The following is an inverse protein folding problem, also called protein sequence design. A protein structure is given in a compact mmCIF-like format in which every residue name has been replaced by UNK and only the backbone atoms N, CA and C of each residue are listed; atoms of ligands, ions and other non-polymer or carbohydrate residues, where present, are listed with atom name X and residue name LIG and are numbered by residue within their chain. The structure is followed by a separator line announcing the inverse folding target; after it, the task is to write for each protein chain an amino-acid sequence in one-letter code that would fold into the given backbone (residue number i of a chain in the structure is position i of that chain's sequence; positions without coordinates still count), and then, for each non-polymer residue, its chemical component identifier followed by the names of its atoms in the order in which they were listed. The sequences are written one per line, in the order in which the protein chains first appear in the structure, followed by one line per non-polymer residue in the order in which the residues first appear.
data_IF_248643925897
#
_entry.id   IF_248643925897
#
_cell.length_a   1.000
_cell.length_b   1.000
_cell.length_c   1.000
_cell.angle_alpha   90.00
_cell.angle_beta   90.00
_cell.angle_gamma   90.00
#
_symmetry.space_group_name_H-M   'P 1'
#
loop_
_entity.id
_entity.type
_entity.pdbx_description
1 polymer ?
#
# COMPACT_ATOMS: atom_id res chain seq x y z
N UNK A 1 -28.87 -5.71 15.87
CA UNK A 1 -28.16 -5.92 17.31
C UNK A 1 -26.51 -6.48 17.11
N UNK A 2 -25.68 -5.48 17.60
CA UNK A 2 -24.15 -6.11 17.58
C UNK A 2 -24.14 -5.79 19.24
N UNK A 3 -23.27 -7.09 19.29
CA UNK A 3 -22.73 -6.83 21.11
C UNK A 3 -22.96 -8.19 21.44
N UNK A 4 -22.58 -7.90 23.13
CA UNK A 4 -22.53 -9.91 23.46
C UNK A 4 -23.39 -9.49 24.84
N UNK A 5 -24.69 -10.86 24.68
CA UNK A 5 -25.26 -10.51 25.79
C UNK A 5 -25.56 -12.32 26.46
N UNK A 6 -24.76 -12.45 27.58
CA UNK A 6 -24.56 -13.62 28.56
C UNK A 6 -23.47 -14.35 28.15
N UNK A 7 -23.50 -15.67 27.06
CA UNK A 7 -22.66 -16.27 26.47
C UNK A 7 -22.75 -15.79 24.81
N UNK A 8 -23.63 -15.50 24.20
CA UNK A 8 -23.44 -15.17 23.08
C UNK A 8 -23.05 -14.03 22.89
N UNK A 9 -22.11 -13.81 21.42
CA UNK A 9 -22.15 -12.39 20.83
C UNK A 9 -22.51 -12.73 19.19
N UNK A 10 -23.16 -11.31 19.28
CA UNK A 10 -24.15 -10.96 17.80
C UNK A 10 -23.11 -10.04 17.12
N UNK A 11 -22.91 -10.45 16.12
CA UNK A 11 -22.29 -9.54 14.90
C UNK A 11 -22.80 -9.60 13.20
N UNK A 12 -22.46 -8.70 12.96
CA UNK A 12 -22.80 -8.38 11.18
C UNK A 12 -21.35 -8.99 10.54
N UNK A 13 -21.40 -9.89 9.54
CA UNK A 13 -20.65 -10.14 8.19
C UNK A 13 -21.27 -10.21 7.22
N UNK A 14 -20.74 -9.61 6.27
CA UNK A 14 -21.06 -9.85 4.79
C UNK A 14 -22.35 -9.63 4.85
N UNK A 15 -23.29 -8.66 5.42
CA UNK A 15 -24.38 -7.92 5.23
C UNK A 15 -25.88 -9.41 6.00
N UNK A 16 -24.89 -10.19 6.88
CA UNK A 16 -25.78 -10.90 7.02
C UNK A 16 -25.79 -10.86 9.29
N UNK A 17 -26.70 -11.28 9.49
CA UNK A 17 -26.75 -11.07 11.12
C UNK A 17 -26.30 -12.36 11.62
N UNK A 18 -25.12 -12.45 12.41
CA UNK A 18 -24.80 -13.64 12.99
C UNK A 18 -24.69 -13.77 14.75
N UNK A 19 -24.86 -14.96 14.94
CA UNK A 19 -24.86 -15.54 16.56
C UNK A 19 -23.84 -16.04 16.47
N UNK A 20 -22.86 -16.19 17.71
CA UNK A 20 -22.31 -17.23 18.38
C UNK A 20 -22.13 -17.64 19.59
N UNK A 21 -21.97 -18.94 19.91
CA UNK A 21 -21.30 -18.82 21.11
C UNK A 21 -20.01 -18.27 22.18
N UNK A 22 -20.00 -17.20 22.97
CA UNK A 22 -18.60 -16.75 23.16
C UNK A 22 -18.20 -18.15 24.11
N UNK A 23 -16.76 -18.33 23.35
CA UNK A 23 -15.66 -19.44 23.14
C UNK A 23 -15.38 -18.69 24.63
N UNK A 24 -15.08 -19.61 25.68
CA UNK A 24 -14.16 -20.15 26.35
C UNK A 24 -12.88 -20.71 26.61
N UNK A 25 -11.97 -19.56 26.58
CA UNK A 25 -10.64 -20.15 26.34
C UNK A 25 -10.08 -21.19 27.91
N UNK A 26 -9.66 -22.10 27.59
CA UNK A 26 -9.58 -23.25 28.23
C UNK A 26 -8.25 -22.57 28.72
N UNK A 27 -7.84 -21.52 28.58
CA UNK A 27 -6.01 -21.16 28.65
C UNK A 27 -6.14 -19.77 29.48
N UNK A 28 -5.61 -19.78 30.89
CA UNK A 28 -5.47 -18.68 31.75
C UNK A 28 -4.76 -17.88 31.01
N UNK A 29 -4.18 -16.23 31.16
CA UNK A 29 -3.57 -15.02 30.65
C UNK A 29 -1.99 -15.42 31.67
N UNK A 30 -2.10 -15.84 32.87
CA UNK A 30 -1.15 -16.63 33.47
C UNK A 30 -0.48 -17.60 32.76
N UNK A 31 -1.42 -18.93 32.64
CA UNK A 31 -0.90 -19.61 31.72
C UNK A 31 -0.41 -19.75 30.43
N UNK A 32 -0.70 -18.52 29.34
CA UNK A 32 -0.23 -17.88 27.95
C UNK A 32 1.07 -17.33 28.48
N UNK A 33 1.22 -16.77 29.54
CA UNK A 33 2.85 -16.19 29.73
C UNK A 33 3.72 -17.24 30.09
N UNK A 34 3.99 -18.06 30.87
CA UNK A 34 4.49 -18.77 31.98
C UNK A 34 4.70 -20.26 31.38
N UNK A 35 3.78 -20.76 30.17
CA UNK A 35 4.05 -21.64 29.84
C UNK A 35 5.20 -21.87 28.57
N UNK A 36 6.29 -22.27 28.45
CA UNK A 36 6.87 -22.40 27.01
C UNK A 36 6.37 -22.86 25.88
N UNK A 37 5.45 -23.84 26.10
CA UNK A 37 5.00 -23.96 25.25
C UNK A 37 3.90 -23.13 23.70
N UNK A 38 3.52 -21.90 24.83
CA UNK A 38 3.11 -20.83 23.75
C UNK A 38 4.41 -19.69 23.30
N UNK A 39 5.86 -19.93 23.70
CA UNK A 39 7.01 -19.06 23.61
C UNK A 39 6.97 -18.65 22.10
N UNK A 40 6.90 -19.48 21.26
CA UNK A 40 6.84 -19.31 19.86
C UNK A 40 5.38 -18.31 19.32
N UNK A 41 4.21 -18.37 19.82
CA UNK A 41 3.23 -17.48 19.63
C UNK A 41 3.28 -16.19 20.60
N UNK A 42 3.95 -15.94 21.52
CA UNK A 42 4.22 -14.92 22.24
C UNK A 42 5.24 -13.93 21.15
N UNK A 43 6.26 -14.75 20.89
CA UNK A 43 7.22 -14.17 20.29
C UNK A 43 6.87 -13.58 18.80
N UNK A 44 5.94 -14.31 17.81
CA UNK A 44 5.54 -13.90 16.97
C UNK A 44 4.38 -13.02 16.97
N UNK A 45 4.17 -12.75 17.59
CA UNK A 45 2.82 -11.79 18.45
C UNK A 45 3.63 -10.73 18.76
N UNK A 46 4.66 -10.96 19.32
CA UNK A 46 5.61 -9.54 19.46
C UNK A 46 6.10 -8.55 18.18
N UNK A 47 7.00 -9.59 17.02
CA UNK A 47 6.95 -9.10 15.75
C UNK A 47 5.79 -8.36 15.38
N UNK A 48 4.60 -9.12 14.92
CA UNK A 48 3.57 -9.32 14.48
C UNK A 48 3.00 -7.81 14.90
N UNK A 49 3.14 -7.37 16.05
CA UNK A 49 2.65 -5.86 16.91
C UNK A 49 3.96 -5.05 16.70
N UNK A 50 4.55 -5.45 16.08
CA UNK A 50 6.03 -4.32 15.75
C UNK A 50 5.52 -3.74 14.40
N UNK A 51 5.83 -4.70 13.71
CA UNK A 51 4.89 -4.88 12.22
C UNK A 51 3.37 -3.74 12.25
N UNK A 52 2.64 -4.26 12.87
CA UNK A 52 1.89 -3.41 12.90
C UNK A 52 1.51 -1.87 13.22
N UNK A 53 2.37 -1.78 14.10
CA UNK A 53 2.67 -0.07 14.26
C UNK A 53 3.23 0.51 12.95
N UNK A 54 4.31 0.24 12.22
CA UNK A 54 5.15 0.46 11.30
C UNK A 54 4.14 0.43 10.26
N UNK A 55 3.53 -0.64 9.90
CA UNK A 55 2.37 -0.96 8.96
C UNK A 55 1.31 0.43 9.15
N UNK A 56 1.01 1.52 9.84
CA UNK A 56 0.33 2.61 10.21
C UNK A 56 1.04 3.39 9.35
N UNK A 57 2.14 3.48 9.95
CA UNK A 57 3.09 4.77 8.77
C UNK A 57 3.20 4.57 8.17
N UNK A 58 3.73 3.07 6.93
CA UNK A 58 3.58 2.88 6.25
C UNK A 58 2.23 3.23 5.22
N UNK A 59 1.00 2.88 5.42
CA UNK A 59 0.15 3.71 5.13
C UNK A 59 -0.08 5.48 4.61
N UNK A 60 0.27 5.97 5.12
CA UNK A 60 0.57 7.53 5.36
C UNK A 60 1.76 8.07 4.59
N UNK A 61 2.73 6.82 4.08
CA UNK A 61 3.47 7.19 2.84
C UNK A 61 3.12 7.84 1.47
N UNK A 62 1.96 7.20 1.52
CA UNK A 62 1.13 7.60 0.25
C UNK A 62 -0.56 7.97 0.55
N UNK A 63 -0.73 8.44 1.79
CA UNK A 63 -1.99 8.50 1.94
C UNK A 63 -3.28 8.95 0.81
N UNK A 64 -3.15 10.17 0.50
CA UNK A 64 -3.84 10.49 -0.75
C UNK A 64 -4.17 9.83 -1.58
N UNK A 65 -2.82 8.76 -2.28
CA UNK A 65 -3.67 7.59 -3.52
C UNK A 65 -3.88 6.44 -2.64
N UNK A 66 -3.19 6.13 -1.59
CA UNK A 66 -4.25 5.14 -0.76
C UNK A 66 -5.56 5.13 -0.47
N UNK A 67 -5.85 6.27 0.06
CA UNK A 67 -7.52 6.85 0.36
C UNK A 67 -8.11 6.94 -1.25
N UNK A 68 -7.95 6.61 -2.33
CA UNK A 68 -8.19 6.71 -3.68
C UNK A 68 -8.30 5.41 -4.66
N UNK A 69 -7.19 4.46 -3.64
CA UNK A 69 -7.33 3.28 -4.69
C UNK A 69 -6.69 1.61 -4.02
N UNK A 70 -7.26 1.74 -2.58
CA UNK A 70 -6.84 1.29 -1.62
C UNK A 70 -8.31 0.06 -1.51
N UNK A 71 -7.93 -0.86 -1.61
CA UNK A 71 -9.39 -2.30 -1.41
C UNK A 71 -8.94 -2.58 -0.02
N UNK A 72 -10.00 -3.81 0.47
CA UNK A 72 -10.78 -3.84 2.00
C UNK A 72 -9.31 -4.76 2.10
N UNK A 73 -8.59 -5.47 1.48
CA UNK A 73 -7.39 -6.41 2.42
C UNK A 73 -6.52 -5.94 2.59
N UNK A 74 -6.22 -4.23 1.68
CA UNK A 74 -4.98 -3.52 1.78
C UNK A 74 -4.01 -3.49 3.21
N UNK A 75 -4.82 -3.15 4.26
CA UNK A 75 -4.12 -2.97 5.60
C UNK A 75 -3.68 -3.82 6.01
N UNK A 76 -4.24 -5.62 6.29
CA UNK A 76 -3.49 -6.52 5.92
C UNK A 76 -2.74 -7.04 5.22
N UNK A 77 -2.55 -6.90 3.99
CA UNK A 77 -1.12 -7.16 3.17
C UNK A 77 -0.19 -6.22 3.43
N UNK A 78 -0.34 -4.92 3.55
CA UNK A 78 0.65 -4.07 4.19
C UNK A 78 1.29 -4.91 5.32
N UNK A 79 0.83 -5.13 6.14
CA UNK A 79 1.14 -6.20 7.53
C UNK A 79 1.91 -7.57 7.34
N UNK A 80 1.46 -7.94 5.94
CA UNK A 80 1.96 -9.22 5.73
C UNK A 80 3.50 -8.91 4.93
N UNK A 81 3.55 -7.43 4.13
CA UNK A 81 4.61 -7.40 3.80
C UNK A 81 5.71 -6.78 4.27
N UNK A 82 5.36 -6.05 5.71
CA UNK A 82 6.76 -5.41 6.46
C UNK A 82 6.78 -6.92 7.77
N UNK A 83 5.97 -7.93 7.67
CA UNK A 83 6.38 -8.83 8.43
C UNK A 83 7.45 -9.91 7.67
N UNK A 84 7.02 -9.89 6.20
CA UNK A 84 7.87 -11.04 5.67
C UNK A 84 9.38 -10.38 5.25
N UNK A 85 9.50 -8.65 5.06
CA UNK A 85 10.58 -7.83 5.63
C UNK A 85 11.65 -7.93 6.78
N UNK A 86 10.42 -8.50 8.11
CA UNK A 86 11.02 -8.19 9.56
C UNK A 86 11.69 -9.58 9.22
N UNK A 87 11.33 -10.93 8.69
CA UNK A 87 11.78 -12.15 8.73
C UNK A 87 12.55 -12.29 8.12
N UNK A 88 13.31 -11.45 7.55
CA UNK A 88 14.49 -11.39 6.50
C UNK A 88 15.95 -10.64 7.97
N UNK A 89 15.33 -10.35 9.19
CA UNK A 89 16.51 -10.03 9.60
C UNK A 89 17.12 -11.02 10.11
N UNK A 90 18.37 -11.73 10.02
CA UNK A 90 19.28 -12.68 10.41
C UNK A 90 20.09 -12.81 11.66
N UNK A 91 20.12 -11.18 11.78
CA UNK A 91 21.14 -11.12 12.87
C UNK A 91 20.27 -10.96 14.96
N UNK A 92 19.44 -11.16 14.55
CA UNK A 92 18.40 -11.37 15.72
C UNK A 92 17.43 -12.80 15.64
N UNK A 93 17.81 -13.57 17.15
CA UNK A 93 16.43 -14.62 16.95
C UNK A 93 15.08 -14.62 17.20
N UNK A 94 14.22 -15.36 16.29
CA UNK A 94 12.52 -14.72 16.49
C UNK A 94 12.62 -14.34 17.56
N UNK A 95 11.18 -13.87 17.96
CA UNK A 95 10.60 -12.51 18.85
C UNK A 95 11.52 -11.40 19.49
N UNK A 96 12.83 -11.47 18.61
CA UNK A 96 13.83 -9.87 18.93
C UNK A 96 13.88 -9.10 17.62
N UNK A 97 13.34 -9.67 15.88
CA UNK A 97 13.99 -9.42 15.04
C UNK A 97 12.83 -8.34 14.91
N UNK A 98 13.56 -7.68 14.09
CA UNK A 98 13.28 -5.97 13.77
C UNK A 98 13.05 -5.52 12.57
N UNK A 99 11.84 -4.82 11.72
CA UNK A 99 11.73 -4.32 10.48
C UNK A 99 13.39 -3.45 10.07
N UNK A 100 13.72 -3.08 11.22
CA UNK A 100 14.85 -1.81 10.89
C UNK A 100 15.77 -2.63 10.20
N UNK A 101 16.31 -4.12 10.73
CA UNK A 101 17.58 -4.66 10.60
C UNK A 101 16.95 -5.85 9.11
N UNK A 102 15.44 -6.36 9.08
CA UNK A 102 14.82 -6.67 8.02
C UNK A 102 15.26 -5.69 6.81
N UNK A 103 15.53 -4.19 6.35
CA UNK A 103 15.37 -3.56 5.70
C UNK A 103 16.53 -3.21 5.03
N UNK A 104 17.37 -3.18 6.47
CA UNK A 104 18.98 -3.04 5.64
C UNK A 104 20.01 -4.22 5.10
N UNK A 105 19.27 -5.81 4.93
CA UNK A 105 19.40 -7.04 4.65
C UNK A 105 19.22 -6.69 3.55
N UNK A 106 20.45 -7.00 2.52
CA UNK A 106 20.29 -6.97 0.99
C UNK A 106 19.22 -7.80 0.04
N UNK A 107 18.69 -7.02 -0.63
CA UNK A 107 17.72 -7.24 -1.37
C UNK A 107 16.08 -7.09 -0.71
N UNK A 108 16.24 -7.01 0.53
CA UNK A 108 14.84 -6.80 1.30
C UNK A 108 14.24 -5.80 0.64
N UNK A 109 14.67 -4.57 0.27
CA UNK A 109 13.78 -3.36 -0.23
C UNK A 109 12.96 -3.93 -1.33
N UNK A 110 13.48 -4.76 -2.08
CA UNK A 110 13.15 -5.09 -3.44
C UNK A 110 11.20 -5.89 -3.23
N UNK A 111 11.24 -6.10 -2.13
CA UNK A 111 9.96 -6.65 -1.69
C UNK A 111 8.61 -5.73 -1.17
N UNK A 112 9.24 -4.30 -1.39
CA UNK A 112 8.63 -2.62 -1.67
C UNK A 112 8.08 -2.83 -2.75
N UNK A 113 9.05 -3.13 -3.97
CA UNK A 113 9.16 -2.51 -5.29
C UNK A 113 7.58 -3.17 -6.01
N UNK A 114 6.71 -2.57 -6.53
CA UNK A 114 5.29 -3.59 -7.03
C UNK A 114 4.39 -3.32 -6.05
N UNK A 115 4.41 -3.18 -4.63
CA UNK A 115 3.52 -3.50 -3.88
C UNK A 115 2.31 -2.51 -4.49
N UNK A 116 1.00 -3.37 -4.46
CA UNK A 116 -0.03 -2.68 -4.72
C UNK A 116 -1.35 -1.85 -4.07
N UNK A 117 -1.36 -0.75 -3.80
CA UNK A 117 -2.40 -0.59 -3.16
C UNK A 117 -4.08 -1.14 -3.53
N UNK A 118 -4.29 -1.62 -4.89
CA UNK A 118 -5.51 -2.26 -5.18
C UNK A 118 -5.21 -3.49 -5.83
N UNK A 119 -5.24 -4.42 -5.34
CA UNK A 119 -5.12 -6.06 -6.53
C UNK A 119 -5.82 -6.49 -7.39
N UNK A 120 -7.15 -5.36 -7.51
CA UNK A 120 -7.85 -5.88 -8.01
C UNK A 120 -7.46 -5.02 -9.54
N UNK A 121 -6.67 -4.40 -9.53
CA UNK A 121 -6.27 -3.42 -10.62
C UNK A 121 -4.92 -3.08 -10.93
N UNK A 122 -4.32 -3.74 -10.73
CA UNK A 122 -2.74 -3.75 -10.51
C UNK A 122 -2.30 -2.98 -12.11
N UNK A 123 -1.29 -2.40 -11.42
CA UNK A 123 -0.41 -1.67 -12.52
C UNK A 123 0.02 -1.92 -13.95
N UNK A 124 0.33 -3.19 -14.11
CA UNK A 124 0.28 -3.86 -15.10
C UNK A 124 -0.48 -4.15 -15.78
N UNK A 125 -1.56 -3.68 -15.53
CA UNK A 125 -2.98 -4.38 -16.08
C UNK A 125 -3.83 -3.25 -16.90
N UNK A 126 -3.50 -1.85 -15.83
CA UNK A 126 -3.97 -1.03 -15.91
C UNK A 126 -3.17 0.27 -17.19
N UNK A 127 -1.93 -0.11 -17.26
CA UNK A 127 -1.05 0.84 -18.03
C UNK A 127 -0.29 -0.23 -18.87
N UNK A 128 -0.50 -0.26 -19.95
CA UNK A 128 0.69 -1.51 -21.10
C UNK A 128 1.95 -1.61 -21.12
N UNK A 129 2.52 0.04 -20.73
CA UNK A 129 3.93 0.22 -20.36
C UNK A 129 4.58 0.56 -19.10
N UNK A 130 5.55 -0.04 -19.23
CA UNK A 130 6.40 -0.45 -18.57
C UNK A 130 7.26 0.90 -17.41
N UNK A 131 6.85 1.36 -16.34
CA UNK A 131 6.68 2.73 -15.70
C UNK A 131 8.17 2.15 -14.97
N UNK A 132 9.12 3.00 -14.92
CA UNK A 132 10.42 2.72 -14.05
C UNK A 132 10.86 4.72 -14.13
N UNK A 133 10.70 4.38 -12.72
CA UNK A 133 11.42 6.01 -11.87
C UNK A 133 12.68 6.25 -11.99
N UNK A 134 13.26 7.54 -12.91
CA UNK A 134 14.54 7.33 -12.47
C UNK A 134 14.88 8.45 -11.62
N UNK A 135 15.68 7.77 -10.91
CA UNK A 135 15.96 8.16 -9.75
C UNK A 135 17.13 9.56 -9.62
N UNK A 136 17.86 10.05 -10.53
CA UNK A 136 19.09 10.81 -10.81
C UNK A 136 18.05 12.03 -11.43
N UNK A 137 16.94 11.90 -12.32
CA UNK A 137 16.10 13.09 -12.77
C UNK A 137 15.17 13.22 -11.87
N UNK A 138 14.85 12.19 -10.79
CA UNK A 138 13.46 12.50 -9.86
C UNK A 138 12.48 12.37 -10.91
N UNK A 139 11.89 11.64 -11.83
CA UNK A 139 10.91 11.45 -13.01
C UNK A 139 10.17 10.48 -12.96
N UNK A 140 9.05 9.91 -13.73
CA UNK A 140 9.28 9.34 -14.75
C UNK A 140 8.71 10.23 -16.15
N UNK A 141 9.55 9.34 -17.18
CA UNK A 141 8.83 9.71 -18.61
C UNK A 141 7.81 8.87 -19.15
N UNK A 142 6.69 8.89 -19.88
CA UNK A 142 6.27 7.43 -20.50
C UNK A 142 5.97 8.12 -22.15
N UNK A 143 6.87 7.73 -22.72
CA UNK A 143 7.01 8.38 -23.84
C UNK A 143 5.98 7.02 -25.48
N UNK A 144 5.41 8.19 -25.65
CA UNK A 144 4.24 7.18 -26.96
C UNK A 144 2.97 6.62 -26.41
N UNK A 145 2.50 6.86 -25.16
CA UNK A 145 0.95 6.20 -24.72
C UNK A 145 -0.15 6.37 -25.83
N UNK A 146 -0.58 5.41 -26.24
CA UNK A 146 -1.97 5.78 -27.06
C UNK A 146 -3.31 5.60 -25.67
N UNK A 147 -3.64 6.47 -25.86
CA UNK A 147 -4.69 6.76 -24.30
C UNK A 147 -5.67 5.64 -24.61
N UNK A 148 -6.15 5.40 -25.63
CA UNK A 148 -7.07 4.55 -25.66
C UNK A 148 -6.63 2.99 -25.57
N UNK A 149 -5.59 2.55 -26.59
CA UNK A 149 -4.91 1.42 -26.82
C UNK A 149 -4.19 0.75 -25.46
N UNK A 150 -3.49 1.83 -24.43
CA UNK A 150 -2.50 1.24 -23.74
C UNK A 150 -2.66 1.43 -22.33
N UNK A 151 -4.45 2.41 -21.95
CA UNK A 151 -4.74 2.38 -20.89
C UNK A 151 -5.70 1.11 -20.68
N UNK A 152 -6.50 0.45 -19.40
CA UNK A 152 -7.67 -0.17 -19.36
C UNK A 152 -8.53 0.49 -18.38
N UNK A 153 -9.16 1.17 -19.47
CA UNK A 153 -10.24 1.65 -19.49
C UNK A 153 -11.58 1.08 -18.56
N UNK A 154 -11.60 1.36 -17.12
CA UNK A 154 -13.33 0.71 -16.28
C UNK A 154 -14.98 0.93 -16.63
N UNK A 155 -14.91 -0.18 -16.70
CA UNK A 155 -16.75 -0.06 -17.10
C UNK A 155 -17.60 0.21 -15.85
N UNK A 156 -18.68 0.88 -15.96
CA UNK A 156 -19.37 2.00 -17.02
C UNK A 156 -18.07 3.12 -17.25
N UNK A 157 -18.45 3.37 -18.57
CA UNK A 157 -17.23 4.27 -19.01
C UNK A 157 -16.72 5.67 -18.16
N UNK A 158 -15.51 5.42 -18.21
CA UNK A 158 -15.03 6.81 -18.06
C UNK A 158 -14.50 7.25 -19.50
N UNK A 159 -14.15 8.39 -19.27
CA UNK A 159 -13.62 9.45 -20.10
C UNK A 159 -12.88 10.42 -20.04
N UNK A 160 -12.62 9.81 -18.86
CA UNK A 160 -11.22 10.96 -17.87
C UNK A 160 -10.27 10.07 -17.31
N UNK A 161 -8.55 9.86 -17.54
CA UNK A 161 -7.91 9.23 -16.76
C UNK A 161 -7.16 10.63 -16.11
N UNK A 162 -6.47 10.10 -14.52
CA UNK A 162 -5.87 11.08 -13.76
C UNK A 162 -4.61 10.34 -13.51
N UNK A 163 -3.65 11.36 -13.42
CA UNK A 163 -2.42 10.40 -13.41
C UNK A 163 -1.60 11.28 -12.23
N UNK A 164 -0.83 11.10 -11.24
CA UNK A 164 0.10 11.70 -10.43
C UNK A 164 1.16 10.76 -10.19
N UNK A 165 2.28 11.27 -9.74
CA UNK A 165 3.25 10.68 -9.26
C UNK A 165 3.46 11.21 -7.41
N UNK A 166 4.01 10.70 -6.71
CA UNK A 166 4.50 10.65 -5.18
C UNK A 166 5.58 10.19 -5.00
N UNK A 167 6.83 10.97 -4.07
CA UNK A 167 7.80 10.65 -3.37
C UNK A 167 7.40 10.65 -2.04
N UNK A 168 7.58 9.24 -1.65
CA UNK A 168 7.99 9.47 0.27
C UNK A 168 9.10 8.92 0.78
N UNK A 169 9.74 9.81 1.29
CA UNK A 169 11.00 10.05 2.11
C UNK A 169 10.56 9.34 3.63
N UNK A 170 11.18 8.03 3.89
CA UNK A 170 10.24 7.11 5.00
C UNK A 170 12.10 6.88 6.27
N UNK A 171 12.15 7.73 7.11
CA UNK A 171 12.86 7.26 8.29
C UNK A 171 12.17 6.26 9.14
N UNK A 172 12.74 4.60 8.64
CA UNK A 172 11.65 3.66 9.15
C UNK A 172 12.34 3.64 10.83
N UNK A 173 13.49 3.81 10.82
CA UNK A 173 13.91 3.87 12.84
C UNK A 173 12.81 4.68 13.56
N UNK A 174 13.25 5.80 13.35
CA UNK A 174 12.29 7.38 14.07
C UNK A 174 10.36 7.14 13.67
N UNK A 175 10.02 6.47 12.55
CA UNK A 175 8.81 6.63 12.13
C UNK A 175 8.26 7.89 11.81
N UNK A 176 9.17 8.48 10.90
CA UNK A 176 8.87 9.76 10.55
C UNK A 176 8.64 10.05 9.16
N UNK A 177 8.28 10.99 8.24
CA UNK A 177 8.18 10.85 6.77
C UNK A 177 8.14 11.97 6.18
N UNK A 178 7.75 12.44 5.37
CA UNK A 178 8.15 13.34 4.37
C UNK A 178 7.82 13.05 2.73
N UNK A 179 6.54 13.73 2.39
CA UNK A 179 5.94 13.21 1.07
C UNK A 179 5.76 14.57 -0.01
N UNK A 180 6.11 14.35 -0.99
CA UNK A 180 5.80 15.05 -1.84
C UNK A 180 4.82 14.09 -3.16
N UNK A 181 4.19 15.52 -3.63
CA UNK A 181 2.82 14.76 -5.03
C UNK A 181 2.99 15.93 -6.31
N UNK A 182 2.91 15.13 -7.06
CA UNK A 182 2.98 15.62 -8.35
C UNK A 182 2.23 16.81 -8.71
N UNK A 183 2.34 17.34 -9.53
CA UNK A 183 0.96 18.36 -9.71
C UNK A 183 0.06 16.81 -11.07
N UNK A 184 -1.26 16.85 -10.61
CA UNK A 184 -2.23 15.82 -11.71
C UNK A 184 -2.19 15.89 -12.84
N UNK A 185 -1.88 15.22 -14.04
CA UNK A 185 -2.52 15.25 -15.04
C UNK A 185 -3.41 14.56 -15.51
N UNK A 186 -4.93 15.88 -16.35
CA UNK A 186 -5.79 14.37 -16.46
C UNK A 186 -5.71 14.83 -18.02
N UNK A 187 -6.20 12.99 -18.80
CA UNK A 187 -6.05 13.06 -20.38
C UNK A 187 -7.56 12.62 -20.22
N UNK A 188 -8.47 13.47 -21.52
CA UNK A 188 -9.49 12.75 -22.06
C UNK A 188 -9.54 11.53 -22.82
N UNK A 189 -10.19 10.15 -22.76
CA UNK A 189 -10.35 9.40 -23.28
C UNK A 189 -10.39 9.57 -25.23
N UNK A 190 -9.13 9.95 -25.24
CA UNK A 190 -9.34 10.28 -27.25
C UNK A 190 -8.52 8.99 -27.52
N UNK A 191 -8.55 9.13 -28.90
CA UNK A 191 -7.23 8.21 -30.01
C UNK A 191 -6.42 9.08 -29.92
N UNK A 192 -5.43 9.43 -29.40
CA UNK A 192 -4.15 9.82 -29.41
C UNK A 192 -2.70 9.50 -28.80
N UNK A 193 -1.79 10.01 -29.43
CA UNK A 193 -0.49 9.43 -28.87
C UNK A 193 -0.03 10.61 -28.19
N UNK A 194 0.57 10.20 -26.50
CA UNK A 194 0.94 11.48 -26.19
C UNK A 194 2.36 11.13 -25.47
N UNK A 195 3.07 12.05 -24.40
CA UNK A 195 4.37 11.62 -24.44
C UNK A 195 4.08 12.52 -22.75
N UNK A 196 3.77 11.37 -21.53
CA UNK A 196 3.39 12.32 -19.77
C UNK A 196 5.18 12.04 -19.55
N UNK A 197 5.38 13.33 -18.94
CA UNK A 197 6.48 13.69 -17.86
C UNK A 197 6.16 13.95 -16.02
N UNK A 198 6.51 13.42 -15.77
CA UNK A 198 6.36 14.24 -14.04
C UNK A 198 7.17 14.11 -13.65
N UNK A 199 7.76 15.02 -13.00
CA UNK A 199 8.84 15.42 -12.55
C UNK A 199 7.96 16.21 -10.07
N UNK A 200 9.69 15.50 -9.87
CA UNK A 200 9.28 15.99 -8.50
C UNK A 200 10.37 16.71 -8.19
N UNK A 201 10.46 17.90 -6.86
CA UNK A 201 12.16 18.18 -6.56
C UNK A 201 12.08 17.29 -5.59
N UNK A 202 13.34 16.75 -5.55
CA UNK A 202 13.72 15.25 -4.91
C UNK A 202 14.26 16.36 -3.63
N UNK A 203 13.94 15.94 -2.22
CA UNK A 203 14.46 16.26 -0.70
C UNK A 203 16.03 15.28 -0.78
N UNK A 204 16.85 15.98 0.01
CA UNK A 204 17.95 15.30 0.34
C UNK A 204 18.15 15.21 1.83
N UNK A 205 17.79 13.61 1.97
CA UNK A 205 17.41 13.54 3.26
C UNK A 205 17.75 11.71 3.00
N UNK A 206 18.59 11.63 4.41
CA UNK A 206 19.21 10.19 3.79
C UNK A 206 18.39 9.31 4.72
N UNK A 207 17.15 8.28 4.09
CA UNK A 207 16.35 7.41 4.18
C UNK A 207 16.11 6.76 3.40
N UNK A 208 15.07 5.96 3.74
CA UNK A 208 14.66 4.89 2.41
C UNK A 208 13.43 5.79 1.47
N UNK A 209 13.85 5.92 0.38
CA UNK A 209 12.87 6.46 -0.48
C UNK A 209 12.03 5.47 -1.60
N UNK A 210 10.48 6.04 -1.79
CA UNK A 210 9.64 5.46 -2.29
C UNK A 210 8.98 5.97 -3.45
N UNK A 211 8.85 5.75 -4.60
CA UNK A 211 8.43 6.43 -5.64
C UNK A 211 6.18 5.88 -5.66
N UNK A 212 5.65 6.54 -6.13
CA UNK A 212 4.60 6.09 -6.17
C UNK A 212 3.67 6.62 -7.60
N UNK A 213 2.83 5.61 -8.44
CA UNK A 213 2.38 5.98 -9.73
C UNK A 213 0.57 6.22 -8.72
N UNK A 214 -0.13 6.93 -9.45
CA UNK A 214 -1.64 7.16 -9.07
C UNK A 214 -2.34 7.05 -10.86
N UNK A 215 -2.89 6.16 -10.64
CA UNK A 215 -3.82 6.25 -12.05
C UNK A 215 -4.92 6.31 -11.39
N UNK A 216 -6.12 7.35 -11.80
CA UNK A 216 -7.40 7.77 -11.21
C UNK A 216 -8.27 7.62 -12.36
N UNK A 217 -9.69 7.46 -12.58
CA UNK A 217 -10.74 7.68 -13.45
C UNK A 217 -11.84 8.42 -13.35
N UNK A 218 -12.28 8.84 -14.19
CA UNK A 218 -13.41 10.09 -14.27
C UNK A 218 -14.34 10.02 -14.88
N UNK A 219 -15.40 10.74 -14.99
CA UNK A 219 -16.58 10.99 -16.15
C UNK A 219 -16.87 12.37 -15.69
N UNK A 220 -16.47 12.69 -17.01
CA UNK A 220 -16.92 14.75 -17.85
C UNK A 220 -18.01 14.49 -18.45
N UNK A 221 -19.07 15.00 -17.83
CA UNK A 221 -20.05 15.48 -18.57
C UNK A 221 -20.50 17.02 -18.12
N UNK A 222 -20.76 17.96 -19.13
CA UNK A 222 -20.35 19.35 -19.36
C UNK A 222 -19.58 19.42 -18.58
N UNK A 223 -19.63 20.61 -17.83
CA UNK A 223 -19.15 21.26 -16.89
C UNK A 223 -18.90 20.81 -14.84
N UNK A 224 -19.38 19.02 -15.38
CA UNK A 224 -19.24 18.60 -13.88
C UNK A 224 -18.01 16.98 -14.00
N UNK A 225 -17.08 17.15 -13.26
CA UNK A 225 -15.86 15.79 -13.57
C UNK A 225 -16.72 14.93 -11.84
N UNK A 226 -17.16 14.00 -12.53
CA UNK A 226 -17.76 12.91 -11.19
C UNK A 226 -16.03 11.88 -10.86
N UNK A 227 -15.48 11.22 -9.82
CA UNK A 227 -14.64 10.69 -9.58
C UNK A 227 -15.76 8.87 -9.98
N UNK A 228 -14.90 8.12 -10.41
CA UNK A 228 -15.52 7.14 -10.25
C UNK A 228 -14.86 6.15 -9.17
N UNK A 229 -15.97 5.46 -8.53
CA UNK A 229 -15.40 4.42 -7.30
C UNK A 229 -13.90 4.12 -7.07
N UNK A 230 -13.39 3.94 -6.48
CA UNK A 230 -12.03 3.52 -6.34
C UNK A 230 -11.55 2.40 -6.37
N UNK A 231 -12.38 1.41 -6.23
CA UNK A 231 -12.58 0.43 -6.86
C UNK A 231 -11.99 0.48 -8.25
N UNK A 232 -11.84 1.06 -8.93
CA UNK A 232 -11.39 1.35 -10.53
C UNK A 232 -9.81 1.98 -10.31
N UNK A 233 -9.46 2.66 -9.83
CA UNK A 233 -8.33 3.00 -9.53
C UNK A 233 -7.15 2.21 -9.25
N UNK A 234 -6.10 2.82 -9.35
CA UNK A 234 -4.34 2.19 -9.30
C UNK A 234 -3.58 2.68 -8.24
N UNK A 235 -3.21 2.30 -7.20
CA UNK A 235 -1.74 3.15 -6.70
C UNK A 235 -0.16 1.81 -6.62
N UNK A 236 0.57 2.22 -6.97
CA UNK A 236 1.89 1.04 -6.98
C UNK A 236 2.34 1.47 -6.64
N UNK A 237 3.57 1.10 -5.84
CA UNK A 237 5.31 1.75 -5.72
C UNK A 237 5.92 1.08 -7.13
N UNK A 238 6.73 2.30 -7.63
CA UNK A 238 7.54 2.08 -8.96
C UNK A 238 8.73 2.19 -8.83
N UNK A 239 9.39 2.92 -7.60
CA UNK A 239 10.88 2.81 -7.29
C UNK A 239 10.98 2.43 -5.73
N UNK A 240 11.92 2.22 -5.31
CA UNK A 240 12.35 2.16 -4.25
C UNK A 240 13.92 2.28 -4.11
N UNK A 241 14.45 2.93 -3.42
CA UNK A 241 16.09 3.41 -3.07
C UNK A 241 16.35 3.95 -1.90
N UNK A 242 17.18 2.80 -1.06
CA UNK A 242 18.19 3.50 0.07
C UNK A 242 19.11 4.63 -0.46
N UNK A 243 19.30 6.31 -0.02
CA UNK A 243 19.99 6.91 -0.47
C UNK A 243 21.01 6.82 0.62
N UNK A 244 22.20 5.97 0.19
CA UNK A 244 23.44 5.85 0.55
C UNK A 244 24.37 7.03 0.75
#
# INVERSE_FOLDING_TARGET
IVGTLNDMTFYEASNQNLVREKGKSGITKKQFKENLIFDKIRQQGTEFGSCSRKSRVFRLLAKQFYDQAKEVSFAGRVNRLLFEILEEDTSQPRGKRTLENGLQHHGSIEFLLHFEGNTLRPLKHVLKKKVVFDWKKSKINLSRINVVNDILWPEPEANQVHLQLALANWNYKEDTFEHHYSNEICIEKIDQTTTLSFTIDSLQTQNLWLAYIFIGFSNKERNRTKPLHKKWNTTTIIGVSDVF
#
